data_IF_907906217547
#
_entry.id   IF_907906217547
#
_cell.length_a   1.000
_cell.length_b   1.000
_cell.length_c   1.000
_cell.angle_alpha   90.00
_cell.angle_beta   90.00
_cell.angle_gamma   90.00
#
_symmetry.space_group_name_H-M   'P 1'
#
loop_
_entity.id
_entity.type
_entity.pdbx_description
1 polymer ?
#
# COMPACT_ATOMS: atom_id res chain seq x y z
N UNK A 1 12.42 -12.76 5.73
CA UNK A 1 13.36 -13.24 4.23
C UNK A 1 12.44 -12.20 3.19
N UNK A 2 13.26 -12.20 2.19
CA UNK A 2 13.05 -11.39 1.00
C UNK A 2 12.18 -12.15 0.44
N UNK A 3 11.38 -11.59 -0.68
CA UNK A 3 10.09 -12.57 -1.09
C UNK A 3 10.97 -12.87 -2.87
N UNK A 4 12.01 -12.04 -2.85
CA UNK A 4 12.43 -12.36 -4.32
C UNK A 4 13.41 -13.70 -4.11
N UNK A 5 13.82 -13.82 -2.86
CA UNK A 5 15.00 -14.69 -2.48
C UNK A 5 14.07 -16.57 -2.93
N UNK A 6 15.63 -17.40 -3.35
CA UNK A 6 14.96 -19.32 -3.05
C UNK A 6 14.67 -19.77 -1.83
N UNK A 7 14.92 -19.20 -0.71
CA UNK A 7 14.26 -19.18 0.33
C UNK A 7 12.59 -19.26 0.60
N UNK A 8 12.15 -18.53 -0.29
CA UNK A 8 10.22 -18.45 0.23
C UNK A 8 10.08 -20.22 -0.16
N UNK A 9 10.51 -20.99 -1.56
CA UNK A 9 10.08 -22.23 -1.80
C UNK A 9 9.90 -23.12 -0.49
N UNK A 10 11.16 -22.90 0.22
CA UNK A 10 11.31 -23.92 1.35
C UNK A 10 10.28 -23.22 2.25
N UNK A 11 10.44 -22.13 2.82
CA UNK A 11 8.80 -21.61 3.46
C UNK A 11 7.56 -22.17 3.38
N UNK A 12 7.44 -21.75 2.41
CA UNK A 12 6.36 -22.34 1.03
C UNK A 12 6.13 -23.86 2.03
N UNK A 13 6.93 -24.75 1.24
CA UNK A 13 6.84 -25.87 1.58
C UNK A 13 6.88 -26.70 2.95
N UNK A 14 7.35 -25.86 4.01
CA UNK A 14 7.64 -26.45 5.24
C UNK A 14 6.38 -26.22 6.30
N UNK A 15 5.73 -24.62 6.00
CA UNK A 15 4.83 -24.13 6.73
C UNK A 15 3.43 -24.60 6.39
N UNK A 16 3.60 -24.87 4.74
CA UNK A 16 1.99 -25.19 4.25
C UNK A 16 0.93 -24.49 4.62
N UNK A 17 1.25 -22.45 4.36
CA UNK A 17 0.46 -22.16 4.43
C UNK A 17 -1.26 -22.48 3.84
N UNK A 18 -2.27 -21.71 4.26
CA UNK A 18 -3.69 -21.78 3.62
C UNK A 18 -3.99 -20.26 2.91
N UNK A 19 -3.19 -19.45 3.34
CA UNK A 19 -3.18 -17.81 2.76
C UNK A 19 -1.57 -17.36 2.82
N UNK A 20 -0.81 -16.68 2.04
CA UNK A 20 -0.87 -15.47 2.19
C UNK A 20 -0.60 -14.09 1.64
N UNK A 21 -0.50 -13.32 2.67
CA UNK A 21 -0.85 -11.78 2.43
C UNK A 21 0.58 -11.46 1.67
N UNK A 22 0.40 -11.12 0.95
CA UNK A 22 1.63 -10.40 0.12
C UNK A 22 1.70 -8.61 0.41
N UNK A 23 2.31 -8.44 1.26
CA UNK A 23 2.15 -6.53 1.75
C UNK A 23 3.79 -6.21 1.34
N UNK A 24 4.66 -7.09 1.29
CA UNK A 24 6.23 -6.86 0.68
C UNK A 24 5.87 -5.89 -0.71
N UNK A 25 6.80 -4.92 -0.49
CA UNK A 25 6.87 -3.71 -1.50
C UNK A 25 8.01 -2.17 -0.85
N UNK A 26 8.72 -1.80 -1.58
CA UNK A 26 8.90 -0.33 -1.61
C UNK A 26 7.86 0.24 -1.83
N UNK A 27 7.71 1.03 -1.20
CA UNK A 27 6.65 2.26 -0.92
C UNK A 27 6.62 3.52 -0.84
N UNK A 28 8.10 4.24 -1.09
CA UNK A 28 8.02 5.76 -0.82
C UNK A 28 8.04 5.90 -2.41
N UNK A 29 6.90 7.18 -2.52
CA UNK A 29 6.88 7.67 -3.98
C UNK A 29 8.06 8.88 -4.63
N UNK A 30 8.77 9.81 -3.63
CA UNK A 30 9.76 10.45 -3.51
C UNK A 30 11.02 9.70 -4.02
N UNK A 31 11.56 8.57 -3.52
CA UNK A 31 12.15 7.55 -3.21
C UNK A 31 12.45 7.35 -4.76
N UNK A 32 10.87 6.44 -5.10
CA UNK A 32 10.97 5.70 -6.66
C UNK A 32 11.04 7.09 -7.72
N UNK A 33 11.07 8.24 -7.31
CA UNK A 33 11.42 9.23 -8.46
C UNK A 33 13.18 9.09 -8.60
N UNK A 34 13.81 9.15 -7.55
CA UNK A 34 15.27 9.30 -7.02
C UNK A 34 15.71 8.01 -7.54
N UNK A 35 15.32 6.41 -7.39
CA UNK A 35 15.72 5.54 -7.53
C UNK A 35 15.19 4.88 -8.18
N UNK A 36 14.17 4.19 -9.06
CA UNK A 36 13.54 3.95 -9.25
C UNK A 36 13.68 2.10 -9.70
N UNK A 37 15.24 1.97 -9.63
CA UNK A 37 15.54 0.25 -9.90
C UNK A 37 15.21 -0.65 -8.27
N UNK A 38 15.19 0.40 -7.49
CA UNK A 38 14.76 -0.63 -6.05
C UNK A 38 13.41 -0.76 -5.99
N UNK A 39 12.06 -0.19 -6.55
CA UNK A 39 10.87 -0.58 -6.94
C UNK A 39 10.78 -1.63 -7.68
N UNK A 40 11.63 -1.47 -9.44
CA UNK A 40 11.57 -2.55 -9.90
C UNK A 40 11.99 -4.39 -9.37
N UNK A 41 12.96 -3.87 -8.73
CA UNK A 41 13.77 -5.24 -7.93
C UNK A 41 12.65 -5.51 -6.85
N UNK A 42 12.32 -5.04 -5.97
CA UNK A 42 10.85 -5.38 -4.82
C UNK A 42 10.03 -5.47 -5.53
N UNK A 43 9.42 -4.98 -6.07
CA UNK A 43 7.84 -4.95 -6.71
C UNK A 43 7.55 -5.25 -7.67
N UNK A 44 8.53 -5.63 -9.07
CA UNK A 44 8.49 -6.65 -9.74
C UNK A 44 9.20 -8.10 -9.77
N UNK A 45 10.42 -7.97 -9.95
CA UNK A 45 10.92 -9.38 -10.17
C UNK A 45 10.71 -10.15 -8.57
N UNK A 46 10.76 -9.46 -7.82
CA UNK A 46 10.32 -10.15 -6.51
C UNK A 46 9.07 -11.10 -6.12
N UNK A 47 8.22 -10.08 -6.79
CA UNK A 47 6.83 -10.90 -7.07
C UNK A 47 6.86 -11.73 -8.14
N UNK A 48 7.58 -11.78 -8.80
CA UNK A 48 7.81 -12.73 -9.95
C UNK A 48 8.38 -13.77 -9.05
N UNK A 49 9.31 -13.48 -8.86
CA UNK A 49 9.68 -15.14 -7.52
C UNK A 49 9.07 -15.59 -6.66
N UNK A 50 8.25 -14.90 -6.23
CA UNK A 50 7.10 -15.45 -5.03
C UNK A 50 6.05 -15.89 -6.14
N UNK A 51 5.82 -15.67 -7.31
CA UNK A 51 4.84 -16.67 -8.24
C UNK A 51 5.24 -17.29 -8.74
N UNK A 52 6.01 -17.73 -9.21
CA UNK A 52 7.09 -19.17 -9.65
C UNK A 52 6.97 -20.20 -8.21
N UNK A 53 7.46 -19.59 -7.06
CA UNK A 53 7.23 -20.24 -6.05
C UNK A 53 5.98 -20.81 -5.67
N UNK A 54 5.22 -20.07 -5.74
CA UNK A 54 3.80 -20.43 -5.16
C UNK A 54 3.26 -20.82 -6.23
N UNK A 55 3.04 -20.66 -7.57
CA UNK A 55 2.48 -21.55 -8.20
C UNK A 55 3.01 -23.18 -8.21
N UNK A 56 4.21 -23.42 -7.82
CA UNK A 56 4.49 -24.69 -7.39
C UNK A 56 3.96 -25.50 -6.19
N UNK A 57 4.09 -24.36 -5.41
CA UNK A 57 3.49 -24.67 -4.26
C UNK A 57 1.44 -25.01 -4.34
N UNK A 58 0.69 -24.39 -4.89
CA UNK A 58 -0.23 -24.70 -5.23
C UNK A 58 -1.15 -25.45 -5.74
N UNK A 59 -0.41 -25.95 -7.03
CA UNK A 59 -0.64 -26.97 -7.39
C UNK A 59 -0.63 -28.64 -6.55
N UNK A 60 0.21 -28.43 -5.85
CA UNK A 60 0.23 -29.48 -4.17
C UNK A 60 -1.00 -28.76 -3.07
N UNK A 61 -1.05 -28.23 -3.08
CA UNK A 61 -1.98 -27.83 -2.13
C UNK A 61 -3.18 -26.80 -2.53
N UNK A 62 -4.14 -27.33 -3.20
CA UNK A 62 -5.48 -26.80 -3.38
C UNK A 62 -5.94 -25.70 -2.84
N UNK A 63 -6.10 -26.02 -1.26
CA UNK A 63 -6.72 -25.29 -0.56
C UNK A 63 -6.11 -23.91 0.20
N UNK A 64 -4.96 -23.51 -0.90
CA UNK A 64 -4.53 -22.29 -0.96
C UNK A 64 -4.97 -20.61 -1.35
N UNK A 65 -4.30 -19.56 -1.23
CA UNK A 65 -4.93 -18.68 -1.97
C UNK A 65 -3.43 -17.69 -1.27
N UNK A 66 -3.37 -16.43 -2.54
CA UNK A 66 -1.86 -15.72 -2.16
C UNK A 66 -2.94 -14.24 -2.58
N UNK A 67 -3.23 -13.10 -1.89
CA UNK A 67 -3.64 -11.92 -1.79
C UNK A 67 -2.81 -10.92 -1.97
N UNK A 68 -2.45 -10.87 -3.37
CA UNK A 68 -1.33 -9.54 -3.33
C UNK A 68 -2.00 -7.96 -3.22
N UNK A 69 -1.42 -7.67 -2.29
CA UNK A 69 -1.63 -6.10 -1.41
C UNK A 69 -0.99 -4.83 -2.70
N UNK A 70 -1.79 -4.15 -2.98
CA UNK A 70 -1.39 -2.98 -4.07
C UNK A 70 -1.86 -1.92 -3.33
N UNK A 71 -2.19 -0.61 -4.25
CA UNK A 71 -2.42 0.37 -4.56
C UNK A 71 -3.54 0.83 -5.21
N UNK A 72 -3.83 2.54 -4.81
CA UNK A 72 -5.27 2.90 -5.61
C UNK A 72 -4.60 3.69 -6.58
N UNK A 73 -3.22 4.00 -6.38
CA UNK A 73 -2.10 4.97 -7.11
C UNK A 73 -1.99 4.48 -8.07
N UNK A 74 -2.27 3.17 -8.80
CA UNK A 74 -2.20 2.25 -10.22
C UNK A 74 -3.34 3.20 -11.38
N UNK A 75 -4.13 3.66 -10.21
CA UNK A 75 -5.67 4.50 -11.17
C UNK A 75 -4.93 5.50 -11.55
N UNK A 76 -4.22 5.99 -11.19
CA UNK A 76 -3.45 7.53 -11.11
C UNK A 76 -4.57 8.75 -11.03
N UNK A 77 -4.36 9.95 -10.94
CA UNK A 77 -4.59 11.44 -10.40
C UNK A 77 -6.56 10.79 -10.90
N UNK A 78 -7.47 10.83 -10.52
CA UNK A 78 -8.97 10.67 -10.22
C UNK A 78 -9.29 12.20 -9.62
N UNK A 79 -10.01 13.24 -11.37
CA UNK A 79 -9.96 14.52 -10.89
C UNK A 79 -11.64 14.35 -10.56
N UNK A 80 -12.39 13.61 -10.81
CA UNK A 80 -13.99 13.78 -10.46
C UNK A 80 -14.21 12.38 -10.21
N UNK A 81 -15.09 11.88 -9.57
CA UNK A 81 -15.67 10.58 -8.84
C UNK A 81 -15.06 9.93 -8.18
N UNK A 82 -14.70 8.26 -8.34
CA UNK A 82 -13.88 7.79 -7.98
C UNK A 82 -13.53 6.20 -8.77
N UNK A 83 -12.39 5.97 -8.71
CA UNK A 83 -11.72 4.57 -9.55
C UNK A 83 -12.76 3.68 -9.01
N UNK A 84 -12.90 2.00 -9.79
CA UNK A 84 -13.74 1.04 -9.61
C UNK A 84 -12.52 0.39 -10.04
N UNK A 85 -12.33 -1.03 -9.67
CA UNK A 85 -11.78 -2.21 -9.72
C UNK A 85 -11.55 -2.06 -11.64
N UNK A 86 -12.69 -1.87 -12.53
CA UNK A 86 -12.62 -1.61 -13.90
C UNK A 86 -11.93 -0.66 -14.31
N UNK A 87 -11.49 -0.02 -13.54
CA UNK A 87 -10.93 1.83 -14.01
C UNK A 87 -9.63 1.30 -14.53
N UNK A 88 -9.23 1.56 -15.59
CA UNK A 88 -8.13 1.71 -16.36
C UNK A 88 -6.95 2.34 -15.59
N UNK A 89 -5.72 1.42 -15.53
CA UNK A 89 -4.40 1.81 -14.48
C UNK A 89 -3.86 2.86 -15.18
N UNK A 90 -3.36 4.13 -14.54
CA UNK A 90 -2.91 5.87 -15.37
C UNK A 90 -1.76 5.98 -14.27
N UNK A 91 -0.38 5.10 -14.01
CA UNK A 91 0.21 5.28 -12.86
C UNK A 91 1.09 6.52 -13.01
N UNK A 92 1.36 7.27 -12.24
CA UNK A 92 1.83 8.73 -12.28
C UNK A 92 3.07 8.64 -11.54
N UNK A 93 3.56 7.63 -11.12
CA UNK A 93 5.28 7.78 -10.13
C UNK A 93 5.62 6.32 -10.52
N UNK A 94 7.30 5.65 -10.55
CA UNK A 94 7.43 4.82 -10.69
C UNK A 94 7.43 3.71 -9.92
N UNK A 95 6.81 4.31 -8.45
CA UNK A 95 6.20 3.59 -7.70
C UNK A 95 4.51 2.71 -7.75
N UNK A 96 3.97 3.27 -8.39
CA UNK A 96 2.83 3.53 -8.71
C UNK A 96 2.94 2.48 -10.07
N UNK A 97 3.70 3.07 -10.96
CA UNK A 97 3.88 1.93 -12.18
C UNK A 97 4.62 0.59 -11.82
N UNK A 98 5.42 0.57 -10.80
CA UNK A 98 5.78 -1.27 -10.11
C UNK A 98 4.57 -1.45 -9.94
N UNK A 99 3.68 -0.87 -8.78
CA UNK A 99 2.35 -1.91 -8.39
C UNK A 99 1.56 -2.35 -9.47
N UNK A 100 1.30 -1.50 -10.72
CA UNK A 100 0.41 -1.85 -11.74
C UNK A 100 1.24 -2.91 -12.83
N UNK A 101 2.63 -2.96 -13.06
CA UNK A 101 2.94 -4.32 -13.60
C UNK A 101 2.88 -5.49 -12.50
N UNK A 102 3.13 -5.45 -11.03
CA UNK A 102 2.54 -6.57 -10.80
C UNK A 102 1.26 -7.07 -10.45
N UNK A 103 0.25 -6.30 -10.47
CA UNK A 103 -1.02 -6.34 -10.37
C UNK A 103 -1.13 -7.38 -11.94
N UNK A 104 -0.64 -6.51 -12.83
CA UNK A 104 -0.87 -7.04 -14.23
C UNK A 104 -0.03 -8.73 -14.23
N UNK A 105 1.08 -8.87 -13.75
CA UNK A 105 1.93 -10.35 -13.83
C UNK A 105 1.16 -11.28 -12.53
N UNK A 106 0.47 -10.28 -11.76
CA UNK A 106 -0.34 -11.44 -10.94
C UNK A 106 -1.51 -12.18 -11.17
N UNK A 107 -2.32 -11.20 -12.05
CA UNK A 107 -3.47 -11.58 -13.19
C UNK A 107 -3.09 -12.73 -13.99
N UNK A 108 -1.91 -12.29 -15.02
CA UNK A 108 -1.68 -12.91 -15.99
C UNK A 108 -1.51 -14.62 -15.29
N UNK A 109 -0.85 -14.26 -14.13
CA UNK A 109 -0.56 -16.03 -13.32
C UNK A 109 -1.98 -16.83 -12.84
N UNK A 110 -2.94 -15.85 -12.58
CA UNK A 110 -4.30 -16.17 -13.01
C UNK A 110 -4.67 -17.29 -13.84
N UNK A 111 -4.67 -16.21 -14.90
CA UNK A 111 -5.37 -16.36 -16.28
C UNK A 111 -4.49 -17.59 -16.73
N UNK A 112 -3.58 -17.60 -16.49
CA UNK A 112 -2.66 -18.82 -17.62
C UNK A 112 -2.15 -19.55 -16.87
N UNK A 113 -1.76 -19.73 -15.66
CA UNK A 113 -1.23 -20.45 -14.52
C UNK A 113 -2.50 -21.46 -13.83
N UNK A 114 -3.49 -20.73 -13.39
CA UNK A 114 -4.57 -20.96 -12.41
C UNK A 114 -3.84 -20.71 -11.15
N UNK A 115 -2.95 -19.58 -11.11
CA UNK A 115 -2.86 -19.61 -9.44
C UNK A 115 -3.53 -18.94 -8.51
N UNK A 116 -3.82 -19.61 -7.43
CA UNK A 116 -4.93 -19.14 -6.64
C UNK A 116 -4.58 -17.74 -5.78
N UNK A 117 -5.05 -16.53 -6.63
CA UNK A 117 -4.52 -15.19 -6.34
C UNK A 117 -6.31 -14.17 -6.61
N UNK A 118 -5.70 -13.39 -5.33
CA UNK A 118 -6.29 -12.11 -5.56
C UNK A 118 -5.94 -10.66 -5.48
N UNK A 119 -5.84 -9.90 -6.30
CA UNK A 119 -5.39 -8.17 -5.92
C UNK A 119 -6.62 -7.36 -5.38
N UNK A 120 -5.62 -6.58 -4.28
CA UNK A 120 -6.14 -5.71 -3.61
C UNK A 120 -5.84 -4.59 -3.71
N UNK A 121 -6.39 -3.39 -4.13
CA UNK A 121 -5.94 -1.56 -4.45
C UNK A 121 -6.36 -0.78 -2.98
N UNK A 122 -5.54 -0.94 -1.99
CA UNK A 122 -6.01 0.17 -1.20
C UNK A 122 -5.64 1.45 -1.07
N UNK A 123 -6.53 2.26 -0.32
CA UNK A 123 -6.10 4.14 -0.14
C UNK A 123 -4.77 3.72 0.99
N UNK A 124 -4.90 5.13 1.14
CA UNK A 124 -4.04 5.84 1.91
C UNK A 124 -3.89 4.90 3.54
N UNK A 125 -3.40 3.95 3.86
CA UNK A 125 -2.97 3.88 5.45
C UNK A 125 -2.35 4.85 6.55
N UNK A 126 -2.80 4.28 7.45
CA UNK A 126 -2.54 5.37 8.48
C UNK A 126 -3.09 4.25 10.03
N UNK A 127 -2.31 4.80 10.81
CA UNK A 127 -2.20 4.17 11.93
C UNK A 127 -1.21 3.63 12.65
N UNK A 128 -1.69 3.00 14.08
CA UNK A 128 -0.67 2.35 14.84
C UNK A 128 0.46 1.83 14.55
N UNK A 129 1.69 1.96 14.69
CA UNK A 129 2.94 1.26 14.15
C UNK A 129 3.18 1.57 12.80
N UNK A 130 2.47 2.78 11.70
CA UNK A 130 3.01 3.56 10.71
C UNK A 130 4.33 3.84 10.48
N UNK A 131 5.35 3.84 9.14
CA UNK A 131 6.75 3.91 9.05
C UNK A 131 6.91 5.45 9.72
N UNK A 132 8.02 5.97 10.04
CA UNK A 132 8.35 7.57 10.53
C UNK A 132 7.91 8.69 9.81
N UNK A 133 8.47 7.81 8.06
CA UNK A 133 8.74 8.97 7.44
C UNK A 133 7.45 9.52 6.44
N UNK A 134 6.16 8.79 6.76
CA UNK A 134 4.91 8.63 6.42
C UNK A 134 4.30 10.15 7.19
N UNK A 135 3.50 11.16 6.36
CA UNK A 135 3.24 12.45 7.10
C UNK A 135 2.60 12.28 8.10
N UNK A 136 1.56 11.47 8.45
CA UNK A 136 0.73 11.22 10.23
C UNK A 136 1.61 11.18 11.12
N UNK A 137 2.63 9.88 11.01
CA UNK A 137 3.42 9.79 12.08
C UNK A 137 4.54 11.08 12.29
N UNK A 138 4.99 11.89 11.17
CA UNK A 138 6.16 12.49 10.76
C UNK A 138 5.54 13.67 11.82
N UNK A 139 4.50 14.31 11.41
CA UNK A 139 3.85 15.54 11.68
C UNK A 139 3.78 14.90 13.36
N UNK A 140 2.80 14.04 13.56
CA UNK A 140 3.04 13.51 15.15
C UNK A 140 4.29 13.92 15.60
N UNK A 141 4.98 13.25 15.89
CA UNK A 141 6.58 13.46 15.96
C UNK A 141 6.91 15.09 15.53
N UNK A 142 7.19 15.76 14.93
CA UNK A 142 7.53 17.34 14.89
C UNK A 142 6.48 18.06 16.44
N UNK A 143 5.06 17.24 16.13
CA UNK A 143 4.22 18.03 17.48
C UNK A 143 5.19 17.67 18.45
N UNK A 144 5.49 16.93 19.10
CA UNK A 144 5.37 16.26 19.86
C UNK A 144 7.11 16.78 20.41
N UNK A 145 7.66 16.88 19.71
CA UNK A 145 9.31 17.34 19.72
C UNK A 145 9.34 19.00 18.62
N UNK A 146 8.51 19.95 19.47
CA UNK A 146 8.29 21.46 18.81
C UNK A 146 8.93 21.82 17.56
N UNK A 147 8.71 21.11 16.57
CA UNK A 147 9.31 21.08 15.25
C UNK A 147 8.44 22.01 14.06
N UNK A 148 9.19 22.16 13.50
CA UNK A 148 7.88 22.83 12.27
C UNK A 148 7.44 21.36 11.21
N UNK A 149 5.85 21.81 11.00
CA UNK A 149 5.44 20.46 9.96
C UNK A 149 5.53 20.74 8.73
N UNK A 150 6.08 19.59 8.00
CA UNK A 150 6.67 20.22 6.54
C UNK A 150 5.78 19.98 5.94
N UNK A 151 4.98 20.23 5.10
CA UNK A 151 3.51 20.09 3.83
C UNK A 151 4.71 20.50 2.80
N UNK A 152 4.73 19.57 1.71
CA UNK A 152 5.34 19.80 0.09
C UNK A 152 4.58 20.63 -0.58
N UNK A 153 4.60 21.66 -1.25
CA UNK A 153 4.24 22.39 -2.57
C UNK A 153 3.00 23.06 -1.80
N UNK A 154 1.47 23.28 -1.92
CA UNK A 154 0.22 23.74 -1.09
C UNK A 154 -0.58 23.31 -0.80
N UNK A 155 0.05 21.82 -0.32
CA UNK A 155 -0.82 20.81 0.66
C UNK A 155 -1.76 20.13 0.12
N UNK A 156 -2.77 20.96 -1.57
CA UNK A 156 -3.87 20.40 -1.52
C UNK A 156 -4.32 19.16 -1.92
N UNK A 157 -2.89 18.73 -2.53
CA UNK A 157 -2.99 16.67 -2.44
C UNK A 157 -3.58 15.93 -1.81
N UNK A 158 -5.34 15.86 -2.33
CA UNK A 158 -6.39 15.00 -1.27
C UNK A 158 -5.86 13.51 -1.57
N UNK A 159 -5.99 13.00 -0.44
CA UNK A 159 -6.58 11.34 -0.38
C UNK A 159 -7.14 10.86 0.38
N UNK A 160 -7.20 9.66 -0.23
CA UNK A 160 -8.07 8.87 0.94
C UNK A 160 -7.50 8.46 1.87
N UNK A 161 -7.83 8.40 3.43
CA UNK A 161 -7.35 7.72 4.51
C UNK A 161 -8.22 6.63 5.10
N UNK A 162 -7.77 5.63 5.08
CA UNK A 162 -7.74 4.32 5.39
C UNK A 162 -7.22 4.13 7.10
N UNK A 163 -8.03 3.53 8.05
CA UNK A 163 -7.44 3.34 9.00
C UNK A 163 -7.09 1.74 9.24
N UNK A 164 -5.96 1.66 9.70
CA UNK A 164 -4.82 0.43 8.91
C UNK A 164 -5.90 -0.82 9.84
N UNK A 165 -6.17 -1.08 10.76
CA UNK A 165 -7.33 -2.45 11.31
C UNK A 165 -8.32 -2.29 10.40
N UNK A 166 -8.99 -1.69 9.64
CA UNK A 166 -10.15 -1.58 8.54
C UNK A 166 -9.87 -2.57 7.68
N UNK A 167 -8.84 -2.33 7.09
CA UNK A 167 -7.60 -2.27 6.11
C UNK A 167 -7.64 -3.94 6.54
N UNK A 168 -6.77 -3.94 7.53
CA UNK A 168 -6.82 -5.50 8.37
C UNK A 168 -8.22 -6.65 8.25
N UNK A 169 -9.05 -5.90 8.56
CA UNK A 169 -10.46 -6.45 8.59
C UNK A 169 -10.91 -6.83 7.27
N UNK A 170 -11.08 -5.91 6.39
CA UNK A 170 -11.09 -6.21 5.02
C UNK A 170 -9.98 -7.15 4.28
N UNK A 171 -8.88 -7.06 4.21
CA UNK A 171 -8.54 -8.49 3.75
C UNK A 171 -8.61 -9.52 4.60
N UNK A 172 -9.05 -9.92 5.76
CA UNK A 172 -9.37 -11.23 6.59
C UNK A 172 -10.95 -11.74 5.42
N UNK A 173 -11.51 -10.30 5.18
CA UNK A 173 -13.13 -10.53 4.58
C UNK A 173 -13.00 -11.07 3.20
N UNK A 174 -12.04 -10.50 2.43
CA UNK A 174 -11.38 -10.97 1.00
C UNK A 174 -11.19 -12.19 0.82
N UNK A 175 -10.21 -13.04 1.89
CA UNK A 175 -9.67 -14.06 2.44
C UNK A 175 -10.87 -15.30 2.28
N UNK A 176 -11.91 -14.84 3.13
CA UNK A 176 -12.70 -15.57 3.69
C UNK A 176 -14.04 -16.20 2.77
N UNK A 177 -14.18 -14.54 1.96
CA UNK A 177 -15.33 -14.40 0.90
C UNK A 177 -15.20 -14.08 -0.35
N UNK A 178 -13.67 -13.60 -0.91
CA UNK A 178 -13.39 -13.08 -1.85
C UNK A 178 -13.25 -14.59 -3.56
N UNK A 179 -13.10 -13.65 -4.70
CA UNK A 179 -13.47 -14.83 -5.36
C UNK A 179 -11.61 -14.77 -6.45
N UNK A 180 -11.33 -15.96 -6.36
CA UNK A 180 -9.93 -16.04 -7.25
C UNK A 180 -10.12 -15.62 -8.42
N UNK A 181 -9.19 -14.33 -8.96
CA UNK A 181 -8.96 -13.39 -9.83
C UNK A 181 -9.95 -12.38 -9.98
N UNK A 182 -10.22 -11.96 -8.76
CA UNK A 182 -10.91 -10.46 -8.96
C UNK A 182 -10.03 -10.04 -8.34
N UNK A 183 -10.48 -8.40 -8.36
CA UNK A 183 -9.86 -6.78 -7.76
C UNK A 183 -10.41 -6.73 -6.41
N UNK A 184 -10.21 -6.12 -6.17
CA UNK A 184 -11.50 -5.48 -4.62
C UNK A 184 -10.64 -4.12 -4.43
N UNK A 185 -10.92 -3.25 -4.00
CA UNK A 185 -10.78 -1.56 -3.72
C UNK A 185 -11.26 -1.46 -2.54
N UNK A 186 -10.24 -0.95 -2.05
CA UNK A 186 -10.65 -0.85 -0.13
C UNK A 186 -10.16 0.26 0.07
N UNK A 187 -11.20 0.91 0.53
CA UNK A 187 -11.23 2.59 0.63
C UNK A 187 -11.92 2.64 1.81
N UNK A 188 -11.87 3.76 2.61
CA UNK A 188 -13.27 4.55 3.63
C UNK A 188 -14.04 5.61 3.22
N UNK A 189 -13.96 5.81 2.09
CA UNK A 189 -15.06 7.28 1.55
C UNK A 189 -14.71 8.86 2.08
N UNK A 190 -13.13 8.48 3.04
CA UNK A 190 -12.88 9.64 3.65
C UNK A 190 -11.74 10.36 2.91
N UNK A 191 -12.18 11.14 2.06
CA UNK A 191 -10.77 11.90 1.38
C UNK A 191 -10.04 13.55 1.94
N UNK A 192 -9.55 13.20 2.29
CA UNK A 192 -8.71 15.03 3.13
C UNK A 192 -7.80 15.37 2.63
N UNK A 193 -7.36 16.66 2.22
CA UNK A 193 -6.01 17.00 1.77
C UNK A 193 -5.14 16.97 3.01
N UNK A 194 -3.51 17.15 2.92
CA UNK A 194 -2.56 17.22 3.54
C UNK A 194 -2.57 18.31 4.67
N UNK A 195 -2.79 19.34 4.19
CA UNK A 195 -3.53 20.68 5.01
C UNK A 195 -4.43 20.21 6.46
N UNK A 196 -5.47 19.71 5.80
CA UNK A 196 -6.73 19.04 6.43
C UNK A 196 -5.89 18.32 7.54
N UNK A 197 -5.45 17.27 6.94
CA UNK A 197 -5.18 16.28 7.85
C UNK A 197 -4.12 17.01 9.06
N UNK A 198 -3.20 18.24 8.92
CA UNK A 198 -1.69 18.78 9.29
C UNK A 198 -2.96 19.53 9.97
N UNK A 199 -4.54 20.28 10.11
CA UNK A 199 -5.13 21.03 10.96
C UNK A 199 -5.54 20.12 12.10
N UNK A 200 -6.02 19.15 11.33
CA UNK A 200 -6.40 17.93 12.38
C UNK A 200 -6.02 17.85 13.74
N UNK A 201 -4.34 17.30 13.17
CA UNK A 201 -3.84 16.85 14.48
C UNK A 201 -3.13 17.60 14.59
N UNK A 202 -2.96 18.80 14.60
CA UNK A 202 -2.77 20.11 15.33
C UNK A 202 -3.87 20.46 16.33
N UNK A 203 -5.31 20.25 16.35
CA UNK A 203 -6.21 20.70 16.62
C UNK A 203 -6.16 19.65 18.38
N UNK A 204 -6.14 18.18 17.68
CA UNK A 204 -6.35 17.22 18.43
C UNK A 204 -4.77 17.22 19.37
N UNK A 205 -3.91 17.27 19.06
CA UNK A 205 -2.98 17.59 20.15
C UNK A 205 -3.00 18.99 21.14
N UNK A 206 -3.54 19.67 20.64
CA UNK A 206 -3.50 20.92 21.44
C UNK A 206 -4.87 20.65 22.53
N UNK A 207 -5.58 19.66 22.60
CA UNK A 207 -6.40 19.12 23.85
C UNK A 207 -5.84 18.37 24.60
N UNK A 208 -4.70 17.80 24.35
CA UNK A 208 -3.92 16.75 24.96
C UNK A 208 -2.46 17.28 26.03
N UNK A 209 -1.65 18.31 24.91
CA UNK A 209 -0.46 19.09 25.37
C UNK A 209 -0.14 20.54 25.00
N UNK A 210 0.50 20.74 25.50
CA UNK A 210 1.07 22.79 25.48
C UNK A 210 1.61 22.29 24.42
N UNK A 211 1.11 23.25 22.90
CA UNK A 211 2.40 23.01 21.79
C UNK A 211 3.24 24.33 21.94
N UNK A 212 4.14 23.85 21.78
CA UNK A 212 5.59 24.45 21.61
C UNK A 212 5.71 25.90 20.38
N UNK A 213 6.15 26.60 20.63
CA UNK A 213 6.00 27.74 19.82
C UNK A 213 6.36 27.28 18.35
N UNK A 214 7.25 26.42 17.83
CA UNK A 214 7.92 25.75 16.53
C UNK A 214 6.93 25.31 15.65
N UNK A 215 5.79 24.94 16.56
CA UNK A 215 4.73 23.89 15.69
C UNK A 215 3.84 25.25 15.03
N UNK A 216 4.56 25.03 13.82
CA UNK A 216 3.81 25.98 12.58
C UNK A 216 4.27 25.14 11.55
N UNK A 217 2.89 25.02 10.43
CA UNK A 217 2.68 24.11 9.40
C UNK A 217 4.18 25.31 8.24
N UNK A 218 4.97 24.61 7.40
CA UNK A 218 6.24 25.59 6.82
C UNK A 218 5.95 24.32 5.36
N UNK A 219 5.91 25.35 4.68
CA UNK A 219 5.49 24.46 3.18
C UNK A 219 7.30 24.77 2.31
N UNK A 220 6.90 23.29 1.60
CA UNK A 220 8.08 23.06 1.12
C UNK A 220 8.46 22.85 -0.42
N UNK A 221 9.31 23.18 -1.19
CA UNK A 221 9.23 22.42 -2.03
C UNK A 221 9.54 20.95 -2.61
#
# INVERSE_FOLDING_TARGET
CDIGSNRIKKILFDNKPSCIFNLAAETHVDRSIDNPKAFIQSNIVSVYSLLENFKEYSKKNKKTCLIHVSTDEVYGDILKGRSHEEYPYKPSSPYAASKAASDHLVYSYVRTYKVPAIITNCSNNYGPKQHPEKLIPKIIYNILNNKKLPIYGNGKNSREWLYVKDHCEALLKIFKKGKIGEFYNIGSNFNLDNIKICKSLIKTSKKKINLGRNVKIQFIK
#
